data_IF_252748256695
#
_entry.id   IF_252748256695
#
_cell.length_a   1.000
_cell.length_b   1.000
_cell.length_c   1.000
_cell.angle_alpha   90.00
_cell.angle_beta   90.00
_cell.angle_gamma   90.00
#
_symmetry.space_group_name_H-M   'P 1'
#
loop_
_entity.id
_entity.type
_entity.pdbx_description
1 polymer ?
#
# COMPACT_ATOMS: atom_id res chain seq x y z
N UNK A 1 2.85 16.42 -4.19
CA UNK A 1 3.56 14.83 -3.82
C UNK A 1 2.95 14.40 -4.97
N UNK A 2 3.63 12.95 -5.63
CA UNK A 2 3.12 12.35 -6.45
C UNK A 2 2.35 11.15 -6.30
N UNK A 3 1.79 10.65 -7.10
CA UNK A 3 0.67 9.95 -6.60
C UNK A 3 0.96 8.65 -6.51
N UNK A 4 -0.17 8.06 -5.37
CA UNK A 4 0.35 6.82 -4.74
C UNK A 4 -0.73 5.87 -5.26
N UNK A 5 -0.81 4.85 -5.46
CA UNK A 5 -1.91 3.83 -6.15
C UNK A 5 -2.19 3.28 -4.89
N UNK A 6 -3.69 2.52 -4.22
CA UNK A 6 -3.81 1.45 -3.20
C UNK A 6 -4.57 0.61 -4.47
N UNK A 7 -3.68 -0.50 -3.90
CA UNK A 7 -4.24 -1.70 -4.55
C UNK A 7 -4.47 -2.67 -3.36
N UNK A 8 -5.42 -4.42 -3.70
CA UNK A 8 -4.89 -5.14 -2.47
C UNK A 8 -5.26 -6.37 -3.45
N UNK A 9 -5.59 -7.12 -4.09
CA UNK A 9 -5.79 -8.12 -4.97
C UNK A 9 -5.88 -8.00 -5.93
N UNK A 10 -5.10 -8.92 -6.79
CA UNK A 10 -5.11 -9.08 -8.34
C UNK A 10 -5.15 -10.38 -8.78
N UNK A 11 -6.47 -10.64 -8.72
CA UNK A 11 -7.40 -11.55 -9.04
C UNK A 11 -8.33 -11.62 -10.01
N UNK A 12 -9.38 -12.86 -10.76
CA UNK A 12 -10.40 -13.21 -11.38
C UNK A 12 -11.41 -13.94 -10.12
N UNK A 13 -12.06 -12.85 -9.15
CA UNK A 13 -12.97 -13.49 -8.40
C UNK A 13 -14.38 -13.70 -8.74
N UNK A 14 -15.25 -15.29 -7.93
CA UNK A 14 -16.71 -15.01 -8.62
C UNK A 14 -17.28 -13.80 -7.42
N UNK A 15 -16.89 -13.40 -6.67
CA UNK A 15 -17.78 -12.56 -5.55
C UNK A 15 -16.72 -11.56 -4.99
N UNK A 16 -17.12 -10.30 -5.07
CA UNK A 16 -15.96 -9.13 -4.38
C UNK A 16 -16.53 -8.33 -3.44
N UNK A 17 -17.02 -8.08 -2.61
CA UNK A 17 -18.32 -7.62 -2.18
C UNK A 17 -17.69 -6.33 -1.58
N UNK A 18 -16.14 -6.19 -1.30
CA UNK A 18 -15.69 -4.72 -1.13
C UNK A 18 -14.74 -4.25 -1.68
N UNK A 19 -14.86 -4.58 -3.35
CA UNK A 19 -14.33 -4.27 -4.39
C UNK A 19 -12.64 -4.23 -4.20
N UNK A 20 -12.42 -5.42 -3.55
CA UNK A 20 -10.61 -5.09 -3.10
C UNK A 20 -10.15 -5.54 -4.61
N UNK A 21 -10.75 -6.61 -5.44
CA UNK A 21 -10.15 -7.21 -6.62
C UNK A 21 -10.22 -6.48 -7.98
N UNK A 22 -8.57 -6.72 -8.58
CA UNK A 22 -8.36 -5.95 -9.82
C UNK A 22 -8.53 -7.40 -10.56
N UNK A 23 -9.23 -7.49 -11.83
CA UNK A 23 -8.54 -8.54 -12.73
C UNK A 23 -7.33 -8.77 -13.60
N UNK A 24 -6.41 -9.75 -13.55
CA UNK A 24 -4.83 -9.36 -13.82
C UNK A 24 -4.98 -8.73 -15.44
N UNK A 25 -5.82 -9.19 -16.46
CA UNK A 25 -6.08 -8.28 -17.45
C UNK A 25 -6.30 -6.49 -17.16
N UNK A 26 -7.12 -6.49 -16.04
CA UNK A 26 -7.20 -4.98 -15.66
C UNK A 26 -5.97 -4.25 -15.44
N UNK A 27 -5.23 -4.86 -14.59
CA UNK A 27 -3.90 -4.61 -13.86
C UNK A 27 -2.85 -4.59 -14.67
N UNK A 28 -3.25 -5.57 -15.87
CA UNK A 28 -2.03 -5.12 -17.26
C UNK A 28 -2.19 -4.01 -17.94
N UNK A 29 -3.44 -3.56 -18.37
CA UNK A 29 -4.00 -2.32 -18.67
C UNK A 29 -3.40 -1.24 -17.98
N UNK A 30 -3.73 -1.16 -17.09
CA UNK A 30 -3.35 0.08 -15.92
C UNK A 30 -2.07 0.11 -15.50
N UNK A 31 -0.61 -0.83 -15.47
CA UNK A 31 0.70 -0.69 -15.56
C UNK A 31 1.01 -0.48 -16.59
N UNK A 32 0.17 -0.99 -18.08
CA UNK A 32 -0.05 -0.54 -19.65
C UNK A 32 0.21 1.15 -19.44
N UNK A 33 -0.90 1.60 -18.96
CA UNK A 33 -1.29 3.03 -19.33
C UNK A 33 -0.41 4.04 -18.39
N UNK A 34 0.41 3.56 -17.44
CA UNK A 34 1.46 4.56 -16.69
C UNK A 34 2.85 4.52 -17.64
N UNK A 35 3.16 2.69 -18.10
CA UNK A 35 4.19 3.14 -18.97
C UNK A 35 4.08 3.78 -20.19
N UNK A 36 3.08 4.08 -20.73
CA UNK A 36 2.30 5.33 -22.33
C UNK A 36 2.54 6.11 -21.86
N UNK A 37 2.70 6.68 -20.86
CA UNK A 37 2.35 8.04 -20.42
C UNK A 37 3.76 8.35 -19.28
N UNK A 38 4.86 7.69 -19.45
CA UNK A 38 6.26 7.69 -19.13
C UNK A 38 6.55 8.19 -17.29
N UNK A 39 5.47 7.26 -17.16
CA UNK A 39 5.02 6.78 -15.37
C UNK A 39 5.69 5.40 -15.06
N UNK A 40 6.44 5.57 -14.21
CA UNK A 40 7.30 4.43 -13.68
C UNK A 40 6.64 4.10 -12.21
N UNK A 41 6.38 2.99 -11.80
CA UNK A 41 5.76 2.19 -10.86
C UNK A 41 7.22 1.95 -9.58
N UNK A 42 7.28 2.50 -8.45
CA UNK A 42 7.85 2.34 -7.46
C UNK A 42 7.16 2.12 -6.06
N UNK A 43 8.19 1.41 -5.14
CA UNK A 43 7.77 1.32 -3.73
C UNK A 43 7.42 2.86 -3.38
N UNK A 44 6.52 2.75 -2.14
CA UNK A 44 6.91 4.11 -1.75
C UNK A 44 7.70 4.93 -0.61
N UNK A 45 8.58 4.05 -0.19
CA UNK A 45 10.33 4.15 0.09
C UNK A 45 11.09 4.48 -0.77
N UNK A 46 10.75 3.99 -1.89
CA UNK A 46 11.82 4.69 -3.29
C UNK A 46 11.33 5.93 -3.60
N UNK A 47 9.71 6.36 -3.63
CA UNK A 47 9.47 7.46 -3.91
C UNK A 47 9.48 8.36 -2.97
N UNK A 48 9.84 8.02 -1.71
CA UNK A 48 10.05 9.49 -0.68
C UNK A 48 11.52 9.09 -0.70
N UNK A 49 12.56 8.33 -1.33
CA UNK A 49 13.95 8.36 -1.76
C UNK A 49 14.10 9.95 -2.83
N UNK A 50 13.52 9.34 -3.58
CA UNK A 50 13.33 10.25 -5.17
C UNK A 50 13.14 11.62 -4.85
N UNK A 51 11.71 11.70 -4.32
CA UNK A 51 11.61 13.33 -3.88
C UNK A 51 12.51 14.25 -2.86
N UNK A 52 12.72 13.19 -1.46
CA UNK A 52 13.85 13.88 -0.99
C UNK A 52 14.75 14.62 -1.82
N UNK A 53 15.61 13.97 -3.24
CA UNK A 53 16.43 13.80 -3.49
C UNK A 53 16.12 14.88 -5.15
N UNK A 54 15.18 15.27 -5.18
CA UNK A 54 14.72 16.06 -6.18
C UNK A 54 14.36 15.24 -7.96
N UNK A 55 14.21 14.08 -7.13
CA UNK A 55 14.29 13.06 -8.76
C UNK A 55 12.75 12.13 -8.61
N UNK A 56 11.71 12.93 -8.29
CA UNK A 56 10.62 11.87 -8.07
C UNK A 56 9.56 12.50 -9.74
N UNK A 57 10.03 13.21 -10.48
CA UNK A 57 9.29 13.35 -11.67
C UNK A 57 9.22 11.88 -12.83
N UNK A 58 8.35 11.99 -12.35
CA UNK A 58 7.59 10.36 -13.29
C UNK A 58 7.32 9.35 -12.61
N UNK A 59 7.80 9.44 -11.26
CA UNK A 59 8.00 8.28 -10.42
C UNK A 59 6.02 7.90 -10.03
N UNK A 60 5.23 6.80 -9.56
CA UNK A 60 4.03 7.04 -8.99
C UNK A 60 4.31 5.82 -7.91
N UNK A 61 3.94 5.82 -6.64
CA UNK A 61 4.06 5.14 -5.77
C UNK A 61 2.58 3.97 -6.18
N UNK A 62 3.22 2.51 -5.65
CA UNK A 62 2.42 1.25 -6.23
C UNK A 62 2.53 0.66 -4.64
N UNK A 63 0.86 0.45 -4.22
CA UNK A 63 1.11 -0.58 -2.82
C UNK A 63 -0.39 -1.23 -3.12
N UNK A 64 0.01 -2.33 -2.35
CA UNK A 64 -0.77 -3.49 -1.99
C UNK A 64 -0.84 -3.66 -0.26
N UNK A 65 -2.09 -3.66 -0.08
CA UNK A 65 -2.51 -3.87 1.32
C UNK A 65 -3.19 -5.07 1.53
N UNK A 66 -3.50 -5.71 2.51
CA UNK A 66 -3.76 -7.35 3.24
C UNK A 66 -2.56 -8.06 2.66
N UNK A 67 -1.63 -8.17 1.81
CA UNK A 67 -0.80 -8.79 1.65
C UNK A 67 -1.70 -10.21 1.35
N UNK A 68 -2.52 -10.11 0.51
CA UNK A 68 -3.19 -11.12 -0.68
C UNK A 68 -2.20 -11.85 -1.28
N UNK A 69 -2.14 -13.62 -1.08
CA UNK A 69 -1.33 -14.36 -1.95
C UNK A 69 -1.60 -14.48 -3.80
N UNK A 70 -3.07 -13.94 -4.44
CA UNK A 70 -2.95 -13.49 -5.68
C UNK A 70 -1.84 -12.94 -6.12
N UNK A 71 -1.20 -11.49 -5.42
CA UNK A 71 -0.27 -10.49 -5.75
C UNK A 71 1.21 -11.51 -6.75
N UNK A 72 1.44 -12.87 -6.16
CA UNK A 72 2.49 -13.38 -6.24
C UNK A 72 2.24 -13.70 -7.98
N UNK A 73 0.64 -14.45 -8.18
CA UNK A 73 0.91 -14.91 -9.63
C UNK A 73 0.46 -14.13 -10.67
N UNK A 74 -0.09 -12.59 -10.49
CA UNK A 74 -0.46 -12.13 -11.25
C UNK A 74 0.63 -10.19 -11.04
N UNK A 75 0.51 -9.80 -9.81
CA UNK A 75 1.56 -8.80 -9.75
C UNK A 75 2.72 -8.50 -9.74
N UNK A 76 3.27 -9.71 -9.04
CA UNK A 76 4.56 -9.73 -9.08
C UNK A 76 5.09 -9.61 -10.26
N UNK A 77 4.87 -10.85 -11.55
CA UNK A 77 5.09 -10.84 -12.80
C UNK A 77 5.07 -9.28 -13.91
N UNK A 78 3.97 -9.24 -13.60
CA UNK A 78 3.57 -7.81 -14.45
C UNK A 78 4.28 -6.85 -14.30
N UNK A 79 4.54 -6.12 -12.94
CA UNK A 79 5.43 -5.16 -12.51
C UNK A 79 6.62 -5.67 -12.75
N UNK A 80 7.36 -6.45 -12.29
CA UNK A 80 8.96 -6.79 -12.80
C UNK A 80 9.04 -7.07 -14.00
N UNK A 81 8.30 -7.75 -15.15
CA UNK A 81 8.52 -7.27 -16.62
C UNK A 81 8.81 -6.06 -17.19
N UNK A 82 7.96 -4.69 -16.09
CA UNK A 82 8.04 -3.84 -17.04
C UNK A 82 9.29 -2.93 -16.05
N UNK A 83 10.15 -3.35 -15.10
CA UNK A 83 11.00 -2.69 -14.40
C UNK A 83 10.43 -2.05 -12.78
N UNK A 84 9.59 -1.98 -12.76
CA UNK A 84 8.27 -1.54 -11.80
C UNK A 84 8.69 -2.51 -10.06
N UNK A 85 8.02 -1.56 -9.74
CA UNK A 85 8.08 -2.36 -8.24
C UNK A 85 7.13 -1.93 -7.31
N UNK A 86 7.05 -2.07 -5.77
CA UNK A 86 5.85 -1.55 -5.20
C UNK A 86 6.12 -1.75 -3.53
N UNK A 87 5.10 -1.72 -3.00
CA UNK A 87 4.93 -1.72 -1.19
C UNK A 87 3.89 -2.99 -1.32
N UNK A 88 4.16 -3.54 -0.17
CA UNK A 88 3.27 -4.82 0.07
C UNK A 88 3.44 -4.98 1.54
N UNK A 89 2.02 -4.25 2.08
CA UNK A 89 1.57 -4.02 3.67
C UNK A 89 0.92 -5.25 3.80
N UNK A 90 1.60 -6.02 5.08
CA UNK A 90 1.42 -7.78 4.99
C UNK A 90 1.21 -7.07 6.42
N UNK A 91 -0.12 -8.11 7.11
CA UNK A 91 -0.85 -8.52 8.34
C UNK A 91 0.30 -9.61 8.82
N UNK A 92 1.14 -9.54 9.86
CA UNK A 92 2.22 -10.30 10.47
C UNK A 92 1.61 -11.34 10.89
N UNK A 93 0.57 -10.99 11.86
CA UNK A 93 -0.37 -12.20 12.43
C UNK A 93 -1.12 -13.83 11.74
N UNK A 94 -1.18 -12.98 10.70
CA UNK A 94 -2.10 -13.96 9.63
C UNK A 94 -1.31 -14.64 8.27
N UNK A 95 0.16 -14.25 8.22
CA UNK A 95 0.64 -14.78 7.17
C UNK A 95 0.62 -16.26 6.83
N UNK A 96 0.39 -17.09 6.03
CA UNK A 96 0.33 -17.84 5.54
C UNK A 96 -1.34 -18.71 5.86
N UNK A 97 -2.10 -17.21 6.63
CA UNK A 97 -3.66 -18.22 6.51
C UNK A 97 -4.58 -17.30 6.06
N UNK A 98 -5.51 -16.58 6.23
CA UNK A 98 -6.69 -15.97 4.97
C UNK A 98 -7.06 -14.60 5.68
N UNK A 99 -8.20 -13.60 4.92
CA UNK A 99 -8.71 -12.46 5.32
C UNK A 99 -10.11 -12.49 6.02
N UNK A 100 -9.53 -13.41 7.41
CA UNK A 100 -10.87 -13.66 7.96
C UNK A 100 -11.17 -12.64 8.90
N UNK A 101 -10.43 -11.07 9.39
CA UNK A 101 -11.01 -10.13 9.66
C UNK A 101 -12.41 -9.22 9.33
N UNK A 102 -12.75 -9.96 8.16
CA UNK A 102 -14.11 -9.01 7.27
C UNK A 102 -14.57 -10.68 6.25
N UNK A 103 -16.12 -10.21 7.19
CA UNK A 103 -17.28 -11.32 6.42
C UNK A 103 -17.14 -11.28 4.91
N UNK A 104 -16.99 -12.63 4.11
CA UNK A 104 -17.32 -12.97 3.11
C UNK A 104 -16.15 -13.81 2.21
N UNK A 105 -15.83 -13.96 1.00
CA UNK A 105 -15.06 -14.88 0.72
C UNK A 105 -13.73 -15.28 1.25
N UNK A 106 -13.07 -16.32 1.34
CA UNK A 106 -12.16 -16.66 1.85
C UNK A 106 -10.97 -16.36 1.07
N UNK A 107 -9.87 -15.61 1.19
CA UNK A 107 -8.73 -15.48 0.08
C UNK A 107 -7.85 -15.84 1.02
N UNK A 108 -6.56 -16.57 0.31
CA UNK A 108 -5.38 -16.98 1.18
C UNK A 108 -4.61 -15.72 0.80
N UNK A 109 -3.43 -15.42 2.02
CA UNK A 109 -2.86 -14.56 2.25
C UNK A 109 -1.04 -15.34 1.87
N UNK A 110 -0.29 -14.13 1.73
CA UNK A 110 1.32 -14.79 1.93
C UNK A 110 1.66 -15.60 2.29
N UNK A 111 2.77 -16.27 2.28
CA UNK A 111 3.13 -17.06 3.10
C UNK A 111 4.51 -16.66 3.69
N UNK A 112 5.44 -16.81 4.92
CA UNK A 112 6.57 -16.71 4.68
C UNK A 112 7.66 -16.48 3.49
N UNK A 113 7.59 -17.82 3.08
CA UNK A 113 8.58 -17.62 2.05
C UNK A 113 8.09 -16.63 1.25
N UNK A 114 6.77 -16.66 0.70
CA UNK A 114 6.52 -15.72 -0.20
C UNK A 114 6.94 -14.22 -0.54
N UNK A 115 6.63 -13.93 1.40
CA UNK A 115 7.51 -12.67 1.71
C UNK A 115 8.88 -12.40 1.36
N UNK A 116 9.78 -13.82 1.80
CA UNK A 116 11.39 -13.76 1.18
C UNK A 116 11.12 -13.44 -0.10
N UNK A 117 10.75 -13.80 -1.14
CA UNK A 117 10.38 -14.36 -2.65
C UNK A 117 10.25 -12.42 -2.77
N UNK A 118 8.87 -11.49 -2.46
CA UNK A 118 9.07 -10.67 -2.57
C UNK A 118 9.84 -9.45 -2.20
N UNK A 119 10.47 -9.58 -1.40
CA UNK A 119 11.67 -8.83 -0.45
C UNK A 119 12.92 -9.26 -1.54
N UNK A 120 13.40 -10.24 -1.61
CA UNK A 120 14.16 -10.55 -2.66
C UNK A 120 14.09 -10.20 -4.30
N UNK A 121 12.82 -9.91 -4.87
CA UNK A 121 12.57 -9.69 -5.78
C UNK A 121 12.37 -7.87 -6.24
N UNK A 122 13.02 -7.27 -5.18
CA UNK A 122 12.81 -5.58 -4.97
C UNK A 122 11.48 -5.11 -4.40
N UNK A 123 10.53 -5.60 -3.94
CA UNK A 123 9.44 -5.00 -3.44
C UNK A 123 9.33 -4.56 -1.80
N UNK A 124 9.31 -3.49 -1.62
CA UNK A 124 9.18 -3.56 -0.33
C UNK A 124 8.22 -3.83 0.84
N UNK A 125 8.60 -4.72 1.91
CA UNK A 125 7.67 -4.94 2.59
C UNK A 125 6.78 -4.04 3.74
N UNK A 126 6.12 -3.94 3.84
CA UNK A 126 5.70 -2.96 4.90
C UNK A 126 4.42 -3.46 5.92
N UNK A 127 4.01 -3.03 7.07
CA UNK A 127 3.51 -3.47 7.80
C UNK A 127 2.04 -2.82 7.48
N UNK A 128 0.92 -3.89 7.94
CA UNK A 128 -0.39 -3.72 7.99
C UNK A 128 -0.76 -4.01 9.48
N UNK A 129 -0.70 -3.94 10.45
CA UNK A 129 -0.59 -4.61 11.91
C UNK A 129 -0.50 -5.82 11.86
N UNK A 130 -0.63 -6.53 12.91
CA UNK A 130 -0.45 -7.47 13.49
C UNK A 130 -1.74 -8.84 12.88
N UNK A 131 -3.03 -7.99 13.59
CA UNK A 131 -4.58 -8.83 13.51
C UNK A 131 -5.27 -7.65 12.80
N UNK A 132 -5.28 -6.54 11.69
CA UNK A 132 -6.22 -5.41 10.90
C UNK A 132 -7.48 -4.96 11.77
N UNK A 133 -6.70 -4.80 13.08
CA UNK A 133 -8.01 -3.85 13.44
C UNK A 133 -8.05 -2.82 13.37
N UNK A 134 -9.16 -1.80 13.18
CA UNK A 134 -9.39 -0.30 13.68
C UNK A 134 -8.90 0.20 15.00
N UNK A 135 -7.94 1.18 14.21
CA UNK A 135 -6.53 1.56 15.44
C UNK A 135 -7.09 2.96 16.18
N UNK A 136 -7.57 3.16 15.36
CA UNK A 136 -8.62 4.66 16.32
C UNK A 136 -9.02 4.39 17.24
N UNK A 137 -8.82 4.95 18.06
CA UNK A 137 -9.22 4.64 20.01
C UNK A 137 -9.15 3.45 20.41
N UNK A 138 -8.02 2.18 20.15
CA UNK A 138 -7.40 1.51 21.17
C UNK A 138 -6.22 2.28 21.88
N UNK A 139 -6.57 1.29 22.99
CA UNK A 139 -5.69 1.77 24.33
C UNK A 139 -3.99 1.59 23.81
N UNK A 140 -3.36 2.14 24.61
CA UNK A 140 -1.14 2.99 24.36
C UNK A 140 -0.94 1.49 24.29
N UNK A 141 -1.36 0.24 24.93
CA UNK A 141 -0.61 -1.21 24.89
C UNK A 141 -1.03 -1.84 24.09
N UNK A 142 -2.20 -2.10 23.55
CA UNK A 142 -3.15 -2.65 22.06
C UNK A 142 -2.03 -1.77 21.05
N UNK A 143 -2.58 -0.51 20.81
CA UNK A 143 -1.45 0.41 19.58
C UNK A 143 -0.48 -0.33 19.73
N UNK A 144 0.61 -0.30 20.88
CA UNK A 144 1.75 -0.70 20.23
C UNK A 144 2.08 -2.28 20.18
N UNK A 145 1.69 -3.66 20.43
CA UNK A 145 1.60 -4.42 20.12
C UNK A 145 1.24 -5.06 18.92
N UNK A 146 -0.21 -4.30 18.47
CA UNK A 146 0.00 -4.02 16.80
C UNK A 146 0.67 -3.23 15.72
N UNK A 147 1.22 -2.68 16.52
CA UNK A 147 2.46 -1.52 15.64
C UNK A 147 3.52 -2.29 15.28
N UNK A 148 4.10 -1.87 16.77
CA UNK A 148 5.36 -2.30 16.94
C UNK A 148 5.74 -3.87 16.53
N UNK A 149 5.00 -5.01 17.00
CA UNK A 149 4.71 -5.91 17.39
C UNK A 149 4.64 -6.33 15.54
N UNK A 150 3.89 -5.87 14.84
CA UNK A 150 3.91 -6.51 13.40
C UNK A 150 5.66 -6.06 12.31
N UNK A 151 6.05 -4.60 13.03
CA UNK A 151 7.46 -4.71 12.70
C UNK A 151 8.56 -5.35 12.45
N UNK A 152 8.33 -6.08 13.99
CA UNK A 152 9.07 -7.11 14.83
C UNK A 152 9.17 -8.25 13.89
N UNK A 153 8.12 -8.94 13.71
CA UNK A 153 7.77 -10.15 13.44
C UNK A 153 8.27 -9.79 11.47
N UNK A 154 7.71 -8.65 11.19
CA UNK A 154 8.00 -8.35 9.44
C UNK A 154 9.61 -8.47 9.14
N UNK A 155 10.41 -7.84 10.07
CA UNK A 155 12.02 -7.52 10.01
C UNK A 155 12.52 -8.82 10.08
N UNK A 156 12.01 -9.08 10.92
CA UNK A 156 12.95 -10.69 11.18
C UNK A 156 12.44 -11.94 10.02
N UNK A 157 11.10 -11.87 9.33
CA UNK A 157 10.58 -12.60 8.57
C UNK A 157 11.63 -12.40 7.15
N UNK A 158 10.90 -11.03 7.05
CA UNK A 158 12.04 -10.46 5.45
C UNK A 158 13.31 -10.17 5.37
N UNK A 159 14.17 -10.48 6.91
CA UNK A 159 15.59 -10.15 6.79
C UNK A 159 16.11 -8.44 5.99
N UNK A 160 15.02 -7.91 6.35
CA UNK A 160 14.77 -6.35 5.57
C UNK A 160 14.14 -5.78 6.70
N UNK A 161 14.34 -4.11 6.87
CA UNK A 161 14.15 -2.88 7.37
C UNK A 161 12.84 -2.52 7.10
N UNK A 162 11.69 -2.77 7.69
CA UNK A 162 10.79 -2.31 7.79
C UNK A 162 9.70 -0.76 8.19
N UNK A 163 9.91 -0.17 6.80
CA UNK A 163 9.60 0.88 6.93
C UNK A 163 8.58 1.92 6.98
N UNK A 164 7.40 1.12 6.30
CA UNK A 164 6.54 1.68 6.00
C UNK A 164 5.44 1.18 6.86
N UNK A 165 4.40 1.62 7.31
CA UNK A 165 3.34 1.09 7.25
C UNK A 165 2.38 1.45 6.54
N UNK A 166 0.76 0.81 7.37
CA UNK A 166 -0.33 1.22 6.28
C UNK A 166 -1.89 0.98 7.60
N UNK A 167 -2.44 1.91 7.62
CA UNK A 167 -3.26 2.00 8.32
C UNK A 167 -4.96 1.04 8.32
N UNK A 168 -4.64 -0.40 8.50
CA UNK A 168 -6.35 -1.27 8.32
C UNK A 168 -7.77 0.20 8.31
N UNK A 169 -8.35 -0.44 7.28
CA UNK A 169 -9.13 0.66 7.31
C UNK A 169 -9.26 1.85 6.78
N UNK A 170 -8.05 2.47 6.74
CA UNK A 170 -7.57 3.94 7.13
C UNK A 170 -7.92 4.58 8.40
N UNK A 171 -7.68 3.81 9.80
CA UNK A 171 -8.37 3.73 10.87
C UNK A 171 -7.56 4.60 11.61
N UNK A 172 -7.43 5.93 11.88
CA UNK A 172 -6.15 6.37 12.79
C UNK A 172 -6.65 7.31 13.39
N UNK A 173 -5.97 8.10 14.19
CA UNK A 173 -6.04 9.14 15.27
C UNK A 173 -4.83 9.62 15.81
N UNK A 174 -4.89 10.31 16.12
CA UNK A 174 -3.65 11.04 17.03
C UNK A 174 -2.54 9.97 17.83
N UNK A 175 -3.34 9.38 18.64
CA UNK A 175 -2.56 7.95 19.23
C UNK A 175 -1.57 7.18 18.41
N UNK A 176 -2.96 6.67 17.40
CA UNK A 176 -2.15 5.62 16.25
C UNK A 176 -1.22 6.56 15.84
N UNK A 177 -1.05 7.67 14.95
CA UNK A 177 -0.46 8.24 14.33
C UNK A 177 1.59 8.07 15.17
N UNK A 178 1.45 8.64 16.42
CA UNK A 178 2.30 8.86 17.30
C UNK A 178 2.92 7.34 17.83
N UNK A 179 1.83 6.12 17.72
CA UNK A 179 2.73 5.14 17.68
C UNK A 179 3.36 4.11 16.64
N UNK A 180 2.77 4.87 15.37
CA UNK A 180 3.81 4.25 14.27
C UNK A 180 5.25 5.21 14.04
N UNK A 181 5.33 6.34 14.41
CA UNK A 181 6.51 6.94 14.76
C UNK A 181 7.28 6.54 16.02
N UNK A 182 6.72 5.99 17.14
CA UNK A 182 7.68 5.93 18.23
C UNK A 182 8.08 4.29 17.59
N UNK A 183 6.79 3.54 17.14
CA UNK A 183 8.09 2.10 16.56
C UNK A 183 8.95 2.36 15.60
N UNK A 184 9.35 3.21 15.37
CA UNK A 184 10.48 3.68 14.18
C UNK A 184 10.12 3.78 12.54
N UNK A 185 8.84 3.45 12.25
CA UNK A 185 8.18 3.51 10.61
C UNK A 185 8.79 5.07 10.19
N UNK A 186 9.63 4.89 8.99
CA UNK A 186 9.83 6.26 8.19
C UNK A 186 8.31 6.93 7.60
N UNK A 187 7.40 6.36 7.47
CA UNK A 187 6.05 6.80 7.06
C UNK A 187 4.83 6.14 7.29
N UNK A 188 3.62 6.86 7.12
CA UNK A 188 2.61 5.95 7.32
C UNK A 188 1.81 5.94 5.60
N UNK A 189 0.89 5.27 4.87
CA UNK A 189 0.11 5.52 4.39
C UNK A 189 -1.24 5.41 5.06
N UNK A 190 -2.25 6.69 4.66
CA UNK A 190 -3.38 6.44 4.78
C UNK A 190 -4.62 6.13 3.64
N UNK A 191 -6.23 5.72 3.83
CA UNK A 191 -6.72 6.15 2.89
C UNK A 191 -7.14 7.12 2.66
N UNK A 192 -7.69 7.79 1.50
CA UNK A 192 -8.27 9.38 1.10
C UNK A 192 -9.10 9.30 1.89
N UNK A 193 -9.59 9.52 3.26
CA UNK A 193 -10.40 10.51 3.99
C UNK A 193 -10.37 11.90 4.31
N UNK A 194 -9.54 12.57 4.61
CA UNK A 194 -9.53 14.24 4.94
C UNK A 194 -8.66 14.71 4.17
N UNK A 195 -8.68 16.03 4.20
CA UNK A 195 -7.69 16.84 3.26
C UNK A 195 -6.93 17.58 4.55
N UNK A 196 -6.76 17.36 5.49
CA UNK A 196 -6.26 18.16 6.79
C UNK A 196 -4.53 17.76 7.14
N UNK A 197 -4.23 16.37 6.34
CA UNK A 197 -3.09 15.93 7.30
C UNK A 197 -2.02 15.48 6.09
N UNK A 198 -1.42 16.05 5.58
CA UNK A 198 -0.48 15.66 4.52
C UNK A 198 1.17 15.12 4.62
N UNK A 199 1.58 14.80 5.99
CA UNK A 199 2.59 14.33 6.51
C UNK A 199 2.66 13.39 6.28
N UNK A 200 4.12 13.19 6.51
CA UNK A 200 4.49 11.39 6.25
C UNK A 200 4.08 10.22 7.17
N UNK A 201 2.87 10.76 7.91
CA UNK A 201 2.62 9.95 8.97
C UNK A 201 1.26 9.30 8.39
N UNK A 202 0.30 10.32 7.08
CA UNK A 202 -0.71 10.22 6.62
C UNK A 202 -0.60 9.93 5.27
N UNK A 203 0.29 9.68 4.33
CA UNK A 203 0.28 9.66 3.27
C UNK A 203 -0.72 9.54 2.29
N UNK A 204 -1.51 10.12 1.72
CA UNK A 204 -2.34 10.14 0.69
C UNK A 204 -2.47 9.19 -0.45
N UNK A 205 -3.23 8.03 -0.51
CA UNK A 205 -3.39 7.13 -2.00
C UNK A 205 -4.74 7.26 -2.52
N UNK A 206 -4.54 7.29 -3.37
CA UNK A 206 -5.63 6.36 -4.70
C UNK A 206 -6.38 5.34 -4.74
N UNK A 207 -7.23 5.23 -4.30
CA UNK A 207 -7.81 3.60 -4.59
C UNK A 207 -7.99 3.60 -5.57
N UNK A 208 -7.29 1.99 -6.31
CA UNK A 208 -7.59 1.75 -7.89
C UNK A 208 -8.46 0.15 -7.77
N UNK A 209 -9.50 0.32 -8.39
CA UNK A 209 -10.30 -1.24 -8.63
C UNK A 209 -10.56 -1.64 -9.91
N UNK A 210 -11.64 -2.62 -9.99
CA UNK A 210 -11.97 -3.07 -11.18
C UNK A 210 -12.20 -1.88 -12.27
N UNK A 211 -13.09 -1.16 -11.78
CA UNK A 211 -13.56 -0.45 -13.21
C UNK A 211 -12.67 1.11 -13.06
N UNK A 212 -11.82 1.39 -12.80
CA UNK A 212 -10.68 2.23 -12.99
C UNK A 212 -9.65 1.98 -14.79
N UNK A 213 -10.65 2.10 -15.68
CA UNK A 213 -10.00 2.24 -16.62
C UNK A 213 -8.34 3.35 -16.82
N UNK A 214 -8.05 3.53 -18.28
CA UNK A 214 -6.92 3.97 -18.32
C UNK A 214 -7.85 5.35 -18.81
N UNK A 215 -9.01 5.86 -19.03
CA UNK A 215 -9.59 7.37 -18.81
C UNK A 215 -9.51 7.37 -17.23
N UNK A 216 -10.25 6.53 -16.69
CA UNK A 216 -9.95 7.05 -15.13
C UNK A 216 -8.85 7.05 -14.25
N UNK A 217 -8.31 6.59 -14.79
CA UNK A 217 -6.61 6.65 -14.41
C UNK A 217 -6.17 8.06 -14.80
N UNK A 218 -5.99 8.76 -15.59
CA UNK A 218 -5.76 9.98 -16.35
C UNK A 218 -6.49 10.88 -15.77
N UNK A 219 -8.36 10.70 -15.45
CA UNK A 219 -9.12 11.72 -15.06
C UNK A 219 -8.81 11.13 -12.76
N UNK A 220 -8.08 10.67 -12.05
CA UNK A 220 -7.46 10.70 -10.82
C UNK A 220 -6.79 11.52 -10.96
N UNK A 221 -5.70 11.01 -11.93
CA UNK A 221 -3.98 11.66 -12.09
C UNK A 221 -3.93 13.44 -11.79
N UNK A 222 -5.24 13.72 -12.67
CA UNK A 222 -5.67 15.04 -13.17
C UNK A 222 -6.16 15.89 -11.23
N UNK A 223 -6.68 14.94 -11.23
CA UNK A 223 -7.62 15.54 -9.75
C UNK A 223 -6.26 15.59 -8.63
N UNK A 224 -5.12 14.78 -8.76
CA UNK A 224 -4.45 14.69 -7.55
C UNK A 224 -3.72 15.71 -7.59
N UNK A 225 -3.11 16.03 -9.34
CA UNK A 225 -2.28 17.60 -9.57
C UNK A 225 -3.18 18.52 -9.03
N UNK A 226 -4.52 18.68 -9.07
CA UNK A 226 -5.45 19.92 -8.75
C UNK A 226 -5.34 19.98 -7.03
N UNK A 227 -5.42 18.98 -6.76
CA UNK A 227 -5.15 18.87 -5.16
C UNK A 227 -3.87 19.35 -4.53
N UNK A 228 -2.71 18.96 -5.41
CA UNK A 228 -1.28 19.87 -4.49
C UNK A 228 -1.01 20.30 -5.27
N UNK A 229 -1.91 21.05 -6.28
CA UNK A 229 -1.34 22.90 -6.37
C UNK A 229 -2.46 23.45 -5.71
N UNK A 230 -3.39 23.50 -5.12
CA UNK A 230 -4.10 24.02 -4.30
C UNK A 230 -3.74 24.40 -3.19
N UNK A 231 -2.53 23.47 -2.82
CA UNK A 231 -2.27 22.90 -1.20
C UNK A 231 -0.81 24.20 -1.06
N UNK A 232 0.10 23.91 -2.69
CA UNK A 232 0.97 25.14 -2.49
C UNK A 232 0.86 26.21 -2.95
N UNK A 233 -0.21 26.79 -2.87
CA UNK A 233 -1.09 28.05 -2.93
C UNK A 233 -1.56 28.77 -1.53
N UNK A 234 -1.11 27.97 -0.69
CA UNK A 234 -1.89 28.24 1.06
C UNK A 234 -1.21 28.29 1.91
N UNK A 235 0.58 27.94 1.48
CA UNK A 235 1.56 27.65 2.60
C UNK A 235 2.42 28.60 2.11
#
# INVERSE_FOLDING_TARGET
>A
MPMILMYHSVASVGADPNSLCVTPGRFAEQMAWLDRNGLRGVSVGTLLARMRAGRARGLVGITFDDGYQAIMEAALPELSSRGFSATVFVISGLIGGTNRWDEGPSWPLVTADQVGVLAAAGFEIGSHSVSHPRLAGLPADRLRAEIAGSRADLCALSGTDVRGFAYPYGSMDAAARAAVREAGFDYACAVQTSWGDLGLWSLPRVYIGQRDTAGRLAGKRLLNRGRIALRGARS
#
